data_IF_288649676929
#
_entry.id   IF_288649676929
#
_cell.length_a   1.000
_cell.length_b   1.000
_cell.length_c   1.000
_cell.angle_alpha   90.00
_cell.angle_beta   90.00
_cell.angle_gamma   90.00
#
_symmetry.space_group_name_H-M   'P 1'
#
loop_
_entity.id
_entity.type
_entity.pdbx_description
1 polymer ?
#
# COMPACT_ATOMS: atom_id res chain seq x y z
N UNK A 1 1.46 15.61 4.15
CA UNK A 1 0.98 14.46 4.95
C UNK A 1 0.31 14.53 5.98
N UNK A 2 0.87 15.76 7.42
CA UNK A 2 0.44 14.98 8.63
C UNK A 2 -1.03 16.39 8.47
N UNK A 3 -1.52 16.89 7.55
CA UNK A 3 -2.61 17.10 8.08
C UNK A 3 -3.93 16.51 7.48
N UNK A 4 -3.24 16.02 6.08
CA UNK A 4 -3.98 14.53 5.04
C UNK A 4 -4.69 13.46 6.64
N UNK A 5 -3.37 13.47 7.50
CA UNK A 5 -3.48 12.15 8.47
C UNK A 5 -4.36 12.70 9.64
N UNK A 6 -4.37 13.80 9.67
CA UNK A 6 -5.23 14.31 11.49
C UNK A 6 -6.56 14.14 10.37
N UNK A 7 -7.09 15.09 9.11
CA UNK A 7 -8.68 14.76 8.87
C UNK A 7 -8.94 13.61 8.52
N UNK A 8 -8.12 12.34 8.15
CA UNK A 8 -8.82 10.93 8.27
C UNK A 8 -8.39 10.02 9.01
N UNK A 9 -8.27 11.11 10.36
CA UNK A 9 -7.67 9.81 11.66
C UNK A 9 -6.78 9.36 11.75
N UNK A 10 -5.45 8.81 10.98
CA UNK A 10 -4.48 7.86 10.41
C UNK A 10 -3.48 7.93 11.22
N UNK A 11 -3.37 7.48 12.41
CA UNK A 11 -1.91 7.21 12.34
C UNK A 11 -0.74 6.94 11.89
N UNK A 12 0.70 7.32 12.17
CA UNK A 12 1.35 7.05 10.68
C UNK A 12 2.43 6.92 12.03
N UNK A 13 2.79 5.14 12.16
CA UNK A 13 4.68 5.07 12.76
C UNK A 13 5.10 4.24 11.79
N UNK A 14 6.80 5.31 12.58
CA UNK A 14 7.35 4.67 11.63
C UNK A 14 8.82 4.19 12.30
N UNK A 15 8.78 2.75 12.01
CA UNK A 15 9.77 1.91 12.65
C UNK A 15 11.04 1.74 12.09
N UNK A 16 12.19 2.25 12.95
CA UNK A 16 13.39 2.36 12.46
C UNK A 16 14.63 1.18 13.11
N UNK A 17 15.55 1.37 12.83
CA UNK A 17 16.14 0.27 12.84
C UNK A 17 17.32 0.97 14.21
N UNK A 18 16.97 0.68 15.34
CA UNK A 18 18.07 1.13 16.68
C UNK A 18 19.58 0.62 16.22
N UNK A 19 20.56 1.28 16.22
CA UNK A 19 21.70 0.84 16.91
C UNK A 19 22.31 -0.60 17.69
N UNK A 20 22.44 -1.53 17.14
CA UNK A 20 22.91 -2.84 17.57
C UNK A 20 22.10 -3.67 17.32
N UNK A 21 20.86 -3.27 16.72
CA UNK A 21 20.10 -4.20 15.87
C UNK A 21 20.39 -4.48 14.26
N UNK A 22 20.42 -5.88 13.94
CA UNK A 22 20.88 -6.17 13.11
C UNK A 22 19.88 -6.56 11.41
N UNK A 23 18.31 -6.64 11.84
CA UNK A 23 17.59 -7.11 11.21
C UNK A 23 16.40 -6.45 11.62
N UNK A 24 15.06 -5.92 10.88
CA UNK A 24 13.67 -5.64 11.23
C UNK A 24 12.84 -7.17 11.32
N UNK A 25 12.03 -7.04 12.24
CA UNK A 25 10.55 -7.70 11.99
C UNK A 25 10.36 -8.28 10.92
N UNK A 26 10.30 -7.23 9.97
CA UNK A 26 9.62 -7.05 8.47
C UNK A 26 10.60 -8.02 7.80
N UNK A 27 11.93 -8.01 7.81
CA UNK A 27 12.72 -8.12 7.17
C UNK A 27 12.79 -9.95 6.76
N UNK A 28 12.47 -10.50 8.14
CA UNK A 28 12.14 -12.06 8.61
C UNK A 28 10.74 -12.48 8.04
N UNK A 29 9.87 -11.62 7.84
CA UNK A 29 8.34 -11.69 7.02
C UNK A 29 8.66 -11.92 5.24
N UNK A 30 9.60 -11.07 4.68
CA UNK A 30 9.40 -10.98 3.58
C UNK A 30 10.35 -12.39 3.10
N UNK A 31 11.26 -12.27 3.92
CA UNK A 31 12.39 -13.49 4.00
C UNK A 31 11.98 -14.86 3.21
N UNK A 32 10.88 -14.94 4.37
CA UNK A 32 10.00 -16.51 4.09
C UNK A 32 8.67 -16.16 3.05
N UNK A 33 7.63 -15.55 3.01
CA UNK A 33 7.23 -15.16 1.98
C UNK A 33 8.15 -15.39 0.42
N UNK A 34 9.22 -14.57 0.62
CA UNK A 34 9.86 -14.91 -1.18
C UNK A 34 9.69 -16.34 -1.55
N UNK A 35 10.20 -17.54 -0.39
CA UNK A 35 10.38 -18.47 -0.59
C UNK A 35 8.75 -19.35 -0.86
N UNK A 36 7.73 -18.61 -0.43
CA UNK A 36 5.73 -19.24 -0.66
C UNK A 36 5.47 -18.82 -1.84
N UNK A 37 6.08 -17.53 -2.65
CA UNK A 37 5.76 -17.13 -3.50
C UNK A 37 6.55 -17.35 -4.99
N UNK A 38 6.26 -18.66 -5.39
CA UNK A 38 7.15 -19.22 -6.40
C UNK A 38 5.75 -19.73 -7.82
N UNK A 39 5.82 -19.20 -8.76
CA UNK A 39 5.00 -19.43 -10.10
C UNK A 39 5.00 -21.25 -10.02
N UNK A 40 3.38 -21.73 -10.24
CA UNK A 40 2.51 -20.56 -11.18
C UNK A 40 1.34 -20.04 -10.13
N UNK A 41 0.98 -18.55 -10.07
CA UNK A 41 0.13 -18.06 -9.60
C UNK A 41 -1.03 -17.63 -9.93
N UNK A 42 -1.84 -18.05 -10.17
CA UNK A 42 -3.13 -18.35 -11.13
C UNK A 42 -4.55 -16.91 -10.48
N UNK A 43 -4.46 -16.86 -9.36
CA UNK A 43 -5.48 -15.54 -9.11
C UNK A 43 -4.47 -14.86 -7.16
N UNK A 44 -5.01 -13.51 -7.38
CA UNK A 44 -5.01 -12.89 -6.61
C UNK A 44 -4.94 -13.52 -4.78
N UNK A 45 -6.61 -14.43 -4.86
CA UNK A 45 -6.34 -15.03 -3.68
C UNK A 45 -5.00 -16.37 -3.16
N UNK A 46 -4.90 -16.43 -3.99
CA UNK A 46 -3.76 -17.46 -3.75
C UNK A 46 -2.63 -16.60 -3.08
N UNK A 47 -1.83 -15.68 -3.25
CA UNK A 47 -1.13 -14.95 -2.34
C UNK A 47 -1.67 -14.99 -0.73
N UNK A 48 -2.76 -15.05 -0.80
CA UNK A 48 -3.70 -14.83 0.51
C UNK A 48 -3.61 -16.03 1.41
N UNK A 49 -3.81 -16.78 0.63
CA UNK A 49 -4.28 -18.59 0.48
C UNK A 49 -2.13 -19.31 1.52
N UNK A 50 -1.32 -18.72 0.45
CA UNK A 50 0.47 -18.74 0.27
C UNK A 50 0.41 -17.98 1.81
N UNK A 51 0.38 -16.73 2.04
CA UNK A 51 0.83 -15.54 3.26
C UNK A 51 0.43 -16.45 4.40
N UNK A 52 -0.69 -17.34 4.14
CA UNK A 52 -1.38 -18.14 5.79
C UNK A 52 -0.54 -19.28 5.94
N UNK A 53 -0.11 -20.46 4.92
CA UNK A 53 0.83 -21.34 4.69
C UNK A 53 2.18 -20.82 5.56
N UNK A 54 2.12 -19.70 4.83
CA UNK A 54 4.11 -19.14 5.23
C UNK A 54 4.48 -19.39 6.69
N UNK A 55 3.77 -19.42 7.82
CA UNK A 55 4.57 -19.62 9.17
C UNK A 55 3.21 -20.72 9.91
N UNK A 56 3.74 -22.30 10.06
CA UNK A 56 2.45 -23.29 10.31
C UNK A 56 2.61 -23.18 12.06
N UNK A 57 3.47 -22.55 12.81
CA UNK A 57 3.44 -22.77 14.23
C UNK A 57 2.48 -21.56 14.58
N UNK A 58 2.69 -20.51 14.28
CA UNK A 58 2.27 -18.82 14.58
C UNK A 58 1.42 -18.53 13.47
N UNK A 59 0.75 -18.66 12.30
CA UNK A 59 0.22 -18.03 11.38
C UNK A 59 0.29 -16.70 11.18
N UNK A 60 0.59 -15.97 10.00
CA UNK A 60 0.00 -14.21 10.23
C UNK A 60 -0.73 -13.69 10.16
N UNK A 61 -1.21 -13.12 10.94
CA UNK A 61 -2.76 -11.71 10.80
C UNK A 61 -2.71 -11.74 9.55
N UNK A 62 -3.00 -11.67 8.10
CA UNK A 62 -3.63 -11.40 7.15
C UNK A 62 -5.02 -10.60 7.23
N UNK A 63 -4.50 -9.19 6.95
CA UNK A 63 -5.66 -8.36 6.51
C UNK A 63 -5.91 -8.38 5.20
N UNK A 64 -7.04 -9.05 4.43
CA UNK A 64 -7.14 -8.68 3.07
C UNK A 64 -7.92 -7.11 2.88
N UNK A 65 -7.64 -6.30 2.07
CA UNK A 65 -7.92 -5.12 1.72
C UNK A 65 -9.36 -5.33 1.01
N UNK A 66 -9.96 -4.63 1.30
CA UNK A 66 -11.62 -4.56 0.94
C UNK A 66 -11.51 -3.08 0.76
N UNK A 67 -13.04 -2.50 -0.04
CA UNK A 67 -12.86 -1.16 -0.17
C UNK A 67 -13.06 -0.17 0.78
N UNK A 68 -13.43 -1.28 2.04
CA UNK A 68 -13.19 0.11 2.92
C UNK A 68 -11.98 0.56 3.44
N UNK A 69 -11.22 -0.06 2.88
CA UNK A 69 -9.52 0.66 3.32
C UNK A 69 -9.93 1.40 2.53
N UNK A 70 -9.69 1.79 1.34
CA UNK A 70 -9.73 3.03 0.48
C UNK A 70 -10.19 4.59 0.72
N UNK A 71 -9.92 5.32 1.28
CA UNK A 71 -10.17 6.56 1.67
C UNK A 71 -10.54 7.15 0.35
N UNK A 72 -11.74 7.73 0.52
CA UNK A 72 -12.25 8.83 -0.51
C UNK A 72 -12.01 10.22 -0.97
N UNK A 73 -11.36 10.19 -1.79
CA UNK A 73 -10.64 11.78 -2.25
C UNK A 73 -11.48 12.70 -2.88
N UNK A 74 -12.33 12.10 -3.37
CA UNK A 74 -13.18 12.90 -4.95
C UNK A 74 -13.25 14.36 -4.54
N UNK A 75 -13.73 14.66 -3.35
CA UNK A 75 -13.47 16.44 -2.59
C UNK A 75 -11.85 16.86 -2.88
N UNK A 76 -11.25 15.98 -2.86
CA UNK A 76 -9.69 16.52 -3.25
C UNK A 76 -9.58 16.65 -4.94
N UNK A 77 -10.18 15.89 -5.50
CA UNK A 77 -9.84 15.90 -7.21
C UNK A 77 -10.91 17.01 -7.95
N UNK A 78 -10.03 18.06 -8.45
CA UNK A 78 -10.68 19.01 -9.51
C UNK A 78 -10.30 18.50 -10.80
N UNK A 79 -9.66 17.02 -10.61
CA UNK A 79 -9.94 16.83 -12.31
C UNK A 79 -10.71 15.59 -12.54
N UNK A 80 -11.59 16.07 -13.58
CA UNK A 80 -12.63 15.44 -14.18
C UNK A 80 -12.89 14.21 -15.31
N UNK A 81 -11.18 14.46 -15.21
CA UNK A 81 -10.63 13.82 -16.89
C UNK A 81 -8.87 13.33 -16.76
N UNK A 82 -8.80 11.92 -16.83
CA UNK A 82 -7.09 11.40 -16.99
C UNK A 82 -6.92 11.83 -18.81
N UNK A 83 -7.72 12.47 -19.67
CA UNK A 83 -7.25 12.61 -20.85
C UNK A 83 -6.09 13.42 -21.26
N UNK A 84 -5.53 13.80 -21.93
CA UNK A 84 -4.72 15.20 -22.22
C UNK A 84 -5.60 16.05 -22.51
N UNK A 85 -4.86 17.05 -22.06
CA UNK A 85 -6.10 18.43 -22.22
C UNK A 85 -6.17 18.89 -23.93
N UNK A 86 -7.12 19.11 -24.30
CA UNK A 86 -7.38 19.80 -25.70
C UNK A 86 -6.36 21.68 -25.77
N UNK A 87 -6.77 22.20 -24.80
CA UNK A 87 -6.19 23.47 -24.57
C UNK A 87 -4.70 24.06 -23.88
N UNK A 88 -4.57 24.85 -23.93
CA UNK A 88 -3.47 24.93 -23.77
C UNK A 88 -3.99 25.86 -21.82
N UNK A 89 -3.95 25.41 -21.03
CA UNK A 89 -4.35 25.77 -19.34
C UNK A 89 -5.04 24.45 -19.28
N UNK A 90 -5.58 23.56 -19.45
CA UNK A 90 -6.21 22.41 -19.16
C UNK A 90 -5.65 21.84 -18.08
N UNK A 91 -6.24 21.31 -16.92
CA UNK A 91 -5.79 20.20 -16.00
C UNK A 91 -5.07 19.21 -16.54
N UNK A 92 -4.22 18.74 -16.35
CA UNK A 92 -3.67 17.46 -16.94
C UNK A 92 -3.28 16.22 -15.96
N UNK A 93 -2.95 15.02 -16.55
CA UNK A 93 -2.62 13.81 -15.08
C UNK A 93 -1.10 14.20 -15.18
N UNK A 94 -0.66 14.69 -15.34
CA UNK A 94 1.16 15.22 -14.60
C UNK A 94 1.09 16.54 -13.61
N UNK A 95 -0.16 17.43 -13.53
CA UNK A 95 -0.60 18.15 -12.39
C UNK A 95 -1.17 17.15 -10.98
N UNK A 96 -1.66 16.07 -11.44
CA UNK A 96 -2.02 15.31 -10.67
C UNK A 96 -0.75 14.53 -9.72
N UNK A 97 0.64 15.01 -10.17
CA UNK A 97 1.54 13.94 -9.37
C UNK A 97 2.03 15.39 -8.57
N UNK A 98 1.64 16.40 -8.05
CA UNK A 98 2.44 17.76 -7.67
C UNK A 98 1.62 17.94 -6.59
N UNK A 99 1.00 17.02 -5.35
CA UNK A 99 0.90 18.01 -4.32
C UNK A 99 1.93 18.55 -3.41
N UNK A 100 1.91 19.89 -3.36
CA UNK A 100 3.08 20.49 -3.06
C UNK A 100 2.65 20.87 -1.52
#
# INVERSE_FOLDING_TARGET
LRLLSKEKNVDIEQLFLCKGHTMMEVDSVHSTLEHYFKPPLYSPSDYITRMRMARPSQPYNIKVLDYSFFKNYDAMCDITSLRPGKKTGDKVVTDLCQLK
#
